data_IF_147306624933
#
_entry.id   IF_147306624933
#
_cell.length_a   1.000
_cell.length_b   1.000
_cell.length_c   1.000
_cell.angle_alpha   90.00
_cell.angle_beta   90.00
_cell.angle_gamma   90.00
#
_symmetry.space_group_name_H-M   'P 1'
#
loop_
_entity.id
_entity.type
_entity.pdbx_description
1 polymer ?
#
# COMPACT_ATOMS: atom_id res chain seq x y z
N UNK A 1 1.91 13.56 21.53
CA UNK A 1 2.55 12.12 21.08
C UNK A 1 1.67 11.22 21.61
N UNK A 2 0.91 11.07 21.06
CA UNK A 2 -0.20 10.02 21.83
C UNK A 2 -0.46 8.64 21.37
N UNK A 3 0.83 7.67 22.13
CA UNK A 3 1.32 6.28 21.99
C UNK A 3 0.04 5.26 22.19
N UNK A 4 -0.44 5.06 20.95
CA UNK A 4 -2.25 4.02 21.22
C UNK A 4 -1.50 2.91 21.73
N UNK A 5 -1.99 2.57 23.14
CA UNK A 5 -1.96 1.44 23.81
C UNK A 5 -2.29 -0.44 23.10
N UNK A 6 -1.70 -1.00 23.70
CA UNK A 6 -1.97 -2.21 22.75
C UNK A 6 -3.18 -3.63 23.26
N UNK A 7 -3.95 -2.88 23.70
CA UNK A 7 -4.98 -3.94 23.86
C UNK A 7 -6.46 -3.90 23.03
N UNK A 8 -6.27 -2.58 22.30
CA UNK A 8 -7.70 -2.18 21.77
C UNK A 8 -7.50 -3.10 20.18
N UNK A 9 -6.48 -3.20 19.98
CA UNK A 9 -6.63 -4.15 18.64
C UNK A 9 -7.75 -5.26 18.16
N UNK A 10 -8.05 -5.62 19.09
CA UNK A 10 -9.36 -6.74 18.77
C UNK A 10 -10.76 -6.71 18.22
N UNK A 11 -10.95 -5.00 18.80
CA UNK A 11 -12.40 -4.30 18.50
C UNK A 11 -12.14 -3.55 17.02
N UNK A 12 -11.20 -3.13 16.08
CA UNK A 12 -11.35 -2.87 15.47
C UNK A 12 -11.27 -2.70 13.60
N UNK A 13 -12.53 -2.90 13.31
CA UNK A 13 -12.60 -3.34 11.86
C UNK A 13 -11.40 -2.39 10.67
N UNK A 14 -10.84 -3.53 10.03
CA UNK A 14 -10.31 -2.97 9.31
C UNK A 14 -11.04 -2.21 7.93
N UNK A 15 -10.15 -1.28 7.28
CA UNK A 15 -11.06 -0.35 5.78
C UNK A 15 -10.21 -0.49 5.45
N UNK A 16 -10.05 -1.07 3.98
CA UNK A 16 -9.14 -1.07 2.74
C UNK A 16 -9.79 -0.61 1.42
N UNK A 17 -9.51 0.06 0.81
CA UNK A 17 -9.73 0.74 -0.29
C UNK A 17 -9.03 0.72 -1.64
N UNK A 18 -9.01 0.07 -2.59
CA UNK A 18 -8.49 -0.07 -3.88
C UNK A 18 -9.12 0.02 -5.60
N UNK A 19 -8.41 0.08 -6.16
CA UNK A 19 -9.39 0.07 -7.65
C UNK A 19 -9.67 -1.18 -7.66
N UNK A 20 -10.30 -1.42 -9.07
CA UNK A 20 -11.42 -2.65 -9.41
C UNK A 20 -10.38 -3.97 -9.16
N UNK A 21 -10.59 -4.79 -8.18
CA UNK A 21 -10.21 -5.97 -8.16
C UNK A 21 -9.95 -7.43 -9.21
N UNK A 22 -8.69 -7.63 -9.24
CA UNK A 22 -8.57 -8.74 -8.78
C UNK A 22 -7.59 -8.90 -7.46
N UNK A 23 -7.53 -10.05 -6.30
CA UNK A 23 -6.70 -10.15 -5.08
C UNK A 23 -5.39 -9.26 -4.94
N UNK A 24 -4.77 -8.78 -5.84
CA UNK A 24 -3.60 -7.87 -5.35
C UNK A 24 -4.23 -6.36 -5.98
N UNK A 25 -5.02 -5.67 -5.86
CA UNK A 25 -5.54 -4.34 -5.95
C UNK A 25 -4.81 -3.22 -5.57
N UNK A 26 -4.26 -2.41 -5.87
CA UNK A 26 -3.63 -1.37 -4.55
C UNK A 26 -4.21 -0.71 -4.20
N UNK A 27 -3.59 -1.22 -2.74
CA UNK A 27 -4.19 -0.07 -1.64
C UNK A 27 -3.83 1.49 -1.44
N UNK A 28 -4.85 2.41 -1.69
CA UNK A 28 -4.87 3.44 -1.96
C UNK A 28 -5.31 3.97 -0.62
N UNK A 29 -6.40 3.88 -0.21
CA UNK A 29 -6.46 4.02 0.91
C UNK A 29 -6.49 2.94 2.34
N UNK A 30 -6.40 3.15 3.69
CA UNK A 30 -6.77 2.25 4.52
C UNK A 30 -6.81 2.72 5.84
N UNK A 31 -7.82 1.92 7.48
CA UNK A 31 -7.51 2.49 8.36
C UNK A 31 -8.25 1.46 9.03
N UNK A 32 -8.35 1.81 10.66
CA UNK A 32 -9.04 0.87 11.17
C UNK A 32 -9.88 1.71 12.06
N UNK A 33 -11.14 1.38 12.23
CA UNK A 33 -12.20 2.00 13.03
C UNK A 33 -12.77 0.87 14.58
N UNK A 34 -13.34 1.35 15.30
CA UNK A 34 -14.20 0.06 16.24
C UNK A 34 -15.75 0.34 15.51
N UNK A 35 -16.26 1.75 14.99
CA UNK A 35 -17.77 1.76 14.86
C UNK A 35 -17.61 0.96 13.55
N UNK A 36 -18.59 0.27 13.38
CA UNK A 36 -18.90 -0.63 12.29
C UNK A 36 -19.79 0.03 11.27
N UNK A 37 -20.42 1.09 11.84
CA UNK A 37 -21.69 1.99 10.81
C UNK A 37 -20.80 2.92 10.05
N UNK A 38 -18.87 3.33 10.30
CA UNK A 38 -18.32 4.09 10.14
C UNK A 38 -17.80 3.20 8.88
N UNK A 39 -16.88 1.99 9.56
CA UNK A 39 -16.40 0.99 8.10
C UNK A 39 -17.60 1.12 7.05
N UNK A 40 -18.97 0.90 7.12
CA UNK A 40 -19.94 0.44 5.81
C UNK A 40 -19.86 1.59 5.46
N UNK A 41 -20.11 2.73 6.47
CA UNK A 41 -20.07 4.30 5.55
C UNK A 41 -18.84 4.40 4.63
N UNK A 42 -17.76 3.87 4.87
CA UNK A 42 -16.24 4.00 4.10
C UNK A 42 -16.62 2.95 2.59
N UNK A 43 -16.77 2.00 2.88
CA UNK A 43 -17.38 1.13 1.87
C UNK A 43 -18.47 1.90 0.79
N UNK A 44 -19.57 2.29 1.21
CA UNK A 44 -20.78 2.43 0.56
C UNK A 44 -20.20 3.63 -0.16
N UNK A 45 -19.60 4.93 0.17
CA UNK A 45 -19.22 5.93 -0.12
C UNK A 45 -18.31 5.80 -1.76
N UNK A 46 -16.98 4.75 -1.32
CA UNK A 46 -16.13 4.82 -2.19
C UNK A 46 -16.70 3.33 -3.34
N UNK A 47 -17.76 2.87 -3.00
CA UNK A 47 -18.64 2.07 -3.91
C UNK A 47 -19.31 2.43 -5.11
N UNK A 48 -19.43 3.55 -4.46
CA UNK A 48 -20.90 5.15 -4.59
C UNK A 48 -20.19 5.81 -6.25
N UNK A 49 -18.45 5.75 -6.18
CA UNK A 49 -17.51 6.38 -6.77
C UNK A 49 -17.16 7.84 -5.93
N UNK A 50 -17.48 7.90 -4.90
CA UNK A 50 -16.70 8.68 -4.28
C UNK A 50 -15.51 9.15 -4.70
N UNK A 51 -14.85 9.91 -4.78
CA UNK A 51 -13.09 10.17 -4.62
C UNK A 51 -12.50 9.79 -3.38
N UNK A 52 -11.33 10.11 -3.13
CA UNK A 52 -10.24 9.11 -1.80
C UNK A 52 -10.76 10.57 -1.04
N UNK A 53 -10.64 11.92 -1.05
CA UNK A 53 -10.70 12.92 -0.57
C UNK A 53 -12.10 12.96 0.24
N UNK A 54 -13.44 13.09 -0.51
CA UNK A 54 -14.30 12.73 -0.70
C UNK A 54 -15.19 11.36 0.26
N UNK A 55 -14.75 10.33 0.07
CA UNK A 55 -14.74 9.13 0.69
C UNK A 55 -14.07 9.45 2.67
N UNK A 56 -12.88 10.07 2.72
CA UNK A 56 -12.59 10.52 4.41
C UNK A 56 -12.93 11.37 4.80
N UNK A 57 -13.67 12.57 4.00
CA UNK A 57 -14.77 13.52 4.44
C UNK A 57 -15.70 13.09 5.26
N UNK A 58 -16.35 11.46 4.69
CA UNK A 58 -17.75 10.85 5.10
C UNK A 58 -16.91 9.87 5.86
N UNK A 59 -16.00 9.30 6.45
CA UNK A 59 -15.75 8.85 7.32
C UNK A 59 -13.99 8.80 7.40
N UNK A 60 -13.71 9.61 8.54
CA UNK A 60 -12.37 9.85 8.91
C UNK A 60 -11.50 8.82 9.16
N UNK A 61 -11.73 7.20 9.17
CA UNK A 61 -11.21 6.26 9.85
C UNK A 61 -10.02 6.11 8.74
N UNK A 62 -9.93 6.60 7.33
CA UNK A 62 -9.50 5.90 6.34
C UNK A 62 -8.31 7.42 6.36
N UNK A 63 -7.17 6.84 6.22
CA UNK A 63 -5.99 7.31 5.77
C UNK A 63 -5.00 6.68 4.26
N UNK A 64 -4.76 7.88 3.44
CA UNK A 64 -4.22 7.32 1.99
C UNK A 64 -3.15 8.64 1.86
N UNK A 65 -1.88 8.10 1.21
CA UNK A 65 -0.78 8.83 0.65
C UNK A 65 -0.75 10.06 -0.55
N UNK A 66 -0.03 10.97 -0.34
CA UNK A 66 -0.02 11.75 -1.30
C UNK A 66 0.09 11.22 -2.71
N UNK A 67 0.80 10.12 -2.93
CA UNK A 67 0.43 8.99 -4.56
C UNK A 67 -1.14 8.57 -4.46
N UNK A 68 -1.53 8.47 -3.97
CA UNK A 68 -2.76 7.62 -4.16
C UNK A 68 -3.87 8.74 -4.75
N UNK A 69 -3.70 9.63 -4.23
CA UNK A 69 -4.97 10.86 -4.86
C UNK A 69 -4.14 11.42 -5.98
N UNK A 70 -2.80 11.49 -6.36
CA UNK A 70 -2.32 11.53 -7.82
C UNK A 70 -2.48 10.66 -8.36
N UNK A 71 -2.52 8.86 -8.32
CA UNK A 71 -3.11 8.45 -9.08
C UNK A 71 -4.52 8.29 -9.13
N UNK A 72 -5.57 8.52 -8.30
CA UNK A 72 -6.82 8.84 -8.51
C UNK A 72 -6.80 10.12 -9.85
N UNK A 73 -6.30 11.17 -9.47
CA UNK A 73 -5.90 11.85 -10.61
C UNK A 73 -5.66 11.84 -12.17
N UNK A 74 -4.72 10.90 -11.53
CA UNK A 74 -3.82 10.66 -13.34
C UNK A 74 -2.99 9.07 -12.96
N UNK A 75 -4.01 7.92 -13.85
CA UNK A 75 -3.22 6.84 -13.64
C UNK A 75 -2.11 6.77 -13.53
N UNK A 76 -1.12 6.49 -12.34
CA UNK A 76 0.54 5.74 -12.42
C UNK A 76 0.28 5.07 -13.32
N UNK A 77 1.45 4.40 -13.97
CA UNK A 77 1.97 3.97 -14.74
C UNK A 77 2.06 2.29 -13.71
N UNK A 78 1.99 0.85 -14.38
CA UNK A 78 2.17 -0.19 -13.37
C UNK A 78 3.12 -0.52 -12.44
N UNK A 79 4.15 0.01 -13.20
CA UNK A 79 5.96 -0.11 -12.05
C UNK A 79 6.11 0.65 -11.22
N UNK A 80 5.81 1.89 -11.38
CA UNK A 80 5.72 3.44 -10.51
C UNK A 80 4.33 3.44 -9.39
N UNK A 81 3.07 2.49 -10.39
CA UNK A 81 2.24 2.54 -8.56
C UNK A 81 2.86 1.03 -7.98
N UNK A 82 4.10 0.06 -8.71
CA UNK A 82 3.54 -0.93 -7.63
C UNK A 82 5.36 -0.68 -7.03
N UNK A 83 6.33 0.33 -7.09
CA UNK A 83 7.06 0.90 -6.06
C UNK A 83 6.44 1.87 -4.94
N UNK A 84 5.32 2.78 -5.25
CA UNK A 84 4.47 3.50 -4.25
C UNK A 84 4.10 2.50 -3.71
N UNK A 85 3.56 1.09 -3.94
CA UNK A 85 2.75 0.28 -3.20
C UNK A 85 4.08 -0.68 -2.04
N UNK A 86 5.03 -1.02 -2.55
CA UNK A 86 5.82 -1.55 -2.07
C UNK A 86 6.85 -0.54 -1.08
N UNK A 87 7.16 0.58 -1.35
CA UNK A 87 7.48 1.61 -0.42
C UNK A 87 6.60 1.99 1.10
N UNK A 88 5.09 2.01 0.77
CA UNK A 88 4.02 2.25 1.68
C UNK A 88 3.68 0.87 2.30
N UNK A 89 4.42 -0.34 2.08
CA UNK A 89 3.94 -1.16 2.83
C UNK A 89 4.03 -1.11 4.70
N UNK A 90 5.54 -0.55 5.01
CA UNK A 90 5.83 -0.86 6.16
C UNK A 90 4.61 0.39 6.87
N UNK A 91 3.97 0.83 6.59
CA UNK A 91 2.97 1.92 6.80
C UNK A 91 1.29 1.53 7.55
N UNK A 92 0.91 -0.45 7.47
CA UNK A 92 -0.03 -0.77 7.67
C UNK A 92 0.12 -1.85 8.12
N UNK A 93 0.14 -1.90 9.53
CA UNK A 93 0.63 -3.04 10.63
C UNK A 93 -0.37 -4.02 10.05
N UNK A 94 0.02 -5.29 10.39
CA UNK A 94 1.43 -5.85 11.19
C UNK A 94 2.70 -5.99 9.68
N UNK A 95 2.62 -4.95 9.00
CA UNK A 95 3.79 -5.07 7.69
C UNK A 95 4.90 -4.36 8.29
N UNK A 96 5.07 -3.60 9.36
CA UNK A 96 5.46 -2.37 9.84
C UNK A 96 7.05 -2.81 10.20
N UNK A 97 7.38 -4.31 10.28
CA UNK A 97 8.20 -5.01 11.00
C UNK A 97 9.65 -5.02 10.18
N UNK A 98 9.90 -4.41 9.12
CA UNK A 98 11.24 -4.62 8.34
C UNK A 98 11.86 -3.43 8.07
N UNK A 99 11.87 -2.76 8.69
CA UNK A 99 13.04 -1.42 8.07
C UNK A 99 13.95 -1.67 7.28
N UNK A 100 15.10 -2.69 7.40
CA UNK A 100 16.10 -3.23 6.65
C UNK A 100 15.73 -3.48 5.43
N UNK A 101 14.40 -4.28 4.94
CA UNK A 101 14.05 -4.42 3.30
C UNK A 101 13.57 -3.39 3.26
N UNK A 102 12.91 -2.63 3.95
CA UNK A 102 12.32 -1.11 3.19
C UNK A 102 13.49 0.03 3.08
N UNK A 103 14.59 0.22 3.87
CA UNK A 103 16.03 0.86 3.77
C UNK A 103 16.45 0.15 2.07
N UNK A 104 16.58 -0.77 1.86
CA UNK A 104 17.11 -1.52 0.86
C UNK A 104 16.43 -1.00 -0.67
N UNK A 105 14.59 -1.20 -0.48
CA UNK A 105 13.61 -0.72 -1.30
C UNK A 105 13.56 0.95 -1.81
N UNK A 106 13.98 1.78 -0.40
CA UNK A 106 13.76 2.80 -1.16
C UNK A 106 15.40 3.43 -1.57
N UNK A 107 16.56 2.82 -1.44
CA UNK A 107 17.55 2.84 -2.34
C UNK A 107 17.79 2.30 -3.34
N UNK A 108 16.97 1.35 -3.68
CA UNK A 108 16.89 0.41 -4.93
C UNK A 108 15.88 1.66 -6.29
N UNK A 109 14.67 2.17 -5.38
CA UNK A 109 13.87 3.54 -6.07
C UNK A 109 14.56 4.65 -6.56
N UNK A 110 15.72 5.04 -5.85
CA UNK A 110 16.36 5.58 -6.50
C UNK A 110 17.74 5.91 -7.49
N UNK A 111 18.00 4.84 -7.83
CA UNK A 111 18.67 4.19 -8.80
C UNK A 111 17.53 3.99 -10.18
N UNK A 112 17.69 5.02 -11.35
CA UNK A 112 17.07 5.19 -12.25
C UNK A 112 17.14 3.45 -13.33
N UNK A 113 17.94 3.21 -13.58
CA UNK A 113 17.84 1.31 -13.86
C UNK A 113 16.99 0.35 -13.15
N UNK A 114 16.80 0.94 -12.14
CA UNK A 114 16.01 -0.23 -11.11
C UNK A 114 14.92 0.04 -10.82
N UNK A 115 14.41 1.67 -11.02
CA UNK A 115 12.77 2.12 -10.87
C UNK A 115 12.43 1.70 -12.21
N UNK A 116 13.07 1.26 -13.08
CA UNK A 116 12.19 0.39 -14.57
C UNK A 116 11.82 -0.55 -14.27
N UNK A 117 12.44 -1.70 -13.06
CA UNK A 117 11.85 -2.71 -12.77
C UNK A 117 10.65 -2.97 -11.73
N UNK A 118 9.98 -3.70 -11.74
CA UNK A 118 8.39 -4.37 -10.91
C UNK A 118 9.10 -4.89 -9.36
N UNK A 119 9.53 -3.55 -8.60
CA UNK A 119 9.45 -4.47 -7.43
C UNK A 119 8.60 -5.77 -6.55
N UNK A 120 9.44 -6.87 -5.80
CA UNK A 120 8.79 -7.41 -5.00
C UNK A 120 9.46 -7.48 -3.50
N UNK A 121 8.95 -7.70 -2.43
CA UNK A 121 9.46 -8.24 -1.11
C UNK A 121 8.97 -8.96 -0.61
N UNK A 122 10.12 -10.40 -0.47
CA UNK A 122 9.55 -11.21 0.01
C UNK A 122 10.85 -11.71 1.24
N UNK A 123 10.19 -12.42 2.19
CA UNK A 123 11.19 -13.15 3.15
C UNK A 123 11.96 -12.12 3.11
N UNK A 124 12.23 -10.87 3.50
CA UNK A 124 13.26 -10.09 3.63
C UNK A 124 14.30 -9.67 2.50
N UNK A 125 13.99 -10.20 1.67
CA UNK A 125 14.69 -9.66 -0.15
C UNK A 125 13.73 -9.09 -0.68
N UNK A 126 14.73 -8.24 -1.43
CA UNK A 126 13.79 -7.07 -2.62
C UNK A 126 14.25 -7.79 -3.95
N UNK A 127 13.49 -8.24 -5.03
CA UNK A 127 13.43 -9.33 -6.11
C UNK A 127 12.79 -7.79 -7.43
N UNK A 128 13.28 -7.76 -8.44
CA UNK A 128 13.24 -7.18 -9.31
C UNK A 128 12.75 -8.22 -10.84
N UNK A 129 11.68 -7.50 -11.38
CA UNK A 129 11.09 -8.02 -12.89
C UNK A 129 11.19 -7.32 -13.55
N UNK A 130 11.23 -7.67 -15.22
CA UNK A 130 10.77 -6.75 -15.88
C UNK A 130 9.07 -6.77 -16.30
N UNK A 131 8.43 -8.13 -15.71
CA UNK A 131 6.92 -7.90 -15.70
C UNK A 131 6.52 -6.96 -14.77
N UNK A 132 4.80 -5.96 -15.03
CA UNK A 132 4.31 -5.48 -14.26
C UNK A 132 3.74 -6.19 -13.15
N UNK A 133 3.15 -7.56 -13.54
CA UNK A 133 2.79 -8.68 -12.58
C UNK A 133 4.26 -9.82 -11.93
N UNK A 134 4.47 -9.35 -10.73
CA UNK A 134 5.88 -10.14 -10.11
C UNK A 134 5.53 -11.21 -9.99
N UNK A 135 5.72 -12.50 -11.40
CA UNK A 135 6.21 -14.06 -10.70
C UNK A 135 7.65 -14.30 -11.00
N UNK A 136 7.43 -15.73 -10.17
CA UNK A 136 8.92 -16.22 -9.88
C UNK A 136 9.72 -16.00 -11.37
N UNK A 137 9.07 -15.99 -12.22
CA UNK A 137 9.83 -17.06 -13.38
C UNK A 137 10.19 -15.73 -14.26
N UNK A 138 9.81 -14.42 -14.27
CA UNK A 138 10.44 -12.83 -14.53
C UNK A 138 11.22 -12.35 -14.03
N UNK A 139 11.91 -13.28 -13.26
CA UNK A 139 12.67 -12.32 -11.94
C UNK A 139 14.24 -12.28 -12.81
N UNK A 140 14.48 -11.42 -12.43
CA UNK A 140 16.23 -10.69 -13.26
C UNK A 140 17.36 -10.29 -11.99
N UNK A 141 16.87 -10.39 -10.79
CA UNK A 141 17.78 -10.16 -10.05
C UNK A 141 17.29 -9.71 -8.45
N UNK A 142 17.70 -10.21 -7.21
CA UNK A 142 17.75 -10.15 -5.87
C UNK A 142 18.50 -9.43 -5.37
N UNK A 143 18.24 -8.22 -3.53
CA UNK A 143 19.30 -8.62 -2.78
C UNK A 143 18.80 -8.48 -1.81
N UNK A 144 19.45 -9.09 -0.62
CA UNK A 144 18.85 -9.47 0.80
C UNK A 144 19.91 -8.72 1.83
N UNK A 145 19.26 -8.36 2.83
CA UNK A 145 19.41 -7.69 4.28
C UNK A 145 20.38 -8.81 5.33
N UNK A 146 21.13 -9.15 5.11
CA UNK A 146 21.53 -9.49 7.04
C UNK A 146 21.43 -9.11 7.85
#
# INVERSE_FOLDING_TARGET
MTVYPPYEQRRAFRVVLGSDLPSNSPRLAGGWTADPAEAVRTVAAWTGGAGLEETKAQAPCIEFRPWALVHEREPLDGVELEWHLQLDRIHFPPDDRNLRTHALLAAAYAQPALRRLTPATSMLNVWFSTSVRANWRTHVGHASGG
#
